data_IF_607118757424
#
_entry.id   IF_607118757424
#
_cell.length_a   1.000
_cell.length_b   1.000
_cell.length_c   1.000
_cell.angle_alpha   90.00
_cell.angle_beta   90.00
_cell.angle_gamma   90.00
#
_symmetry.space_group_name_H-M   'P 1'
#
loop_
_entity.id
_entity.type
_entity.pdbx_description
1 polymer ?
#
# COMPACT_ATOMS: atom_id res chain seq x y z
N UNK A 1 -8.47 -8.54 1.09
CA UNK A 1 -7.04 -7.31 1.23
C UNK A 1 -6.60 -7.33 2.66
N UNK A 2 -4.83 -7.51 2.17
CA UNK A 2 -4.22 -7.74 3.82
C UNK A 2 -4.12 -6.14 4.59
N UNK A 3 -4.97 -5.02 3.87
CA UNK A 3 -4.96 -3.87 4.62
C UNK A 3 -6.13 -3.82 5.66
N UNK A 4 -7.08 -5.00 5.63
CA UNK A 4 -8.32 -5.59 6.51
C UNK A 4 -7.54 -6.24 7.61
N UNK A 5 -5.60 -6.43 7.41
CA UNK A 5 -5.68 -6.99 8.86
C UNK A 5 -4.71 -6.94 9.15
N UNK A 6 -4.76 -5.41 9.50
CA UNK A 6 -3.48 -4.07 9.94
C UNK A 6 -3.90 -4.30 11.43
N UNK A 7 -2.94 -4.11 12.46
CA UNK A 7 -3.09 -3.94 14.13
C UNK A 7 -3.34 -2.63 14.00
N UNK A 8 -3.50 -1.48 13.01
CA UNK A 8 -4.39 -0.20 13.55
C UNK A 8 -4.69 -0.45 12.19
N UNK A 9 -6.00 0.19 11.97
CA UNK A 9 -6.93 0.30 10.76
C UNK A 9 -7.02 2.07 10.09
N UNK A 10 -6.72 2.17 8.71
CA UNK A 10 -6.70 3.37 8.10
C UNK A 10 -8.15 3.94 8.87
N UNK A 11 -8.30 5.82 8.57
CA UNK A 11 -9.18 5.89 8.45
C UNK A 11 -10.36 5.70 7.29
N UNK A 12 -9.58 5.44 6.02
CA UNK A 12 -10.67 5.27 5.09
C UNK A 12 -9.59 4.28 3.84
N UNK A 13 -10.29 3.99 3.03
CA UNK A 13 -10.01 3.42 2.28
C UNK A 13 -9.75 3.91 0.62
N UNK A 14 -8.80 4.44 -0.09
CA UNK A 14 -9.54 5.03 -1.27
C UNK A 14 -8.64 4.15 -2.34
N UNK A 15 -9.59 3.46 -3.29
CA UNK A 15 -9.17 2.64 -4.19
C UNK A 15 -9.16 3.47 -5.87
N UNK A 16 -8.05 3.18 -6.48
CA UNK A 16 -7.81 3.96 -7.29
C UNK A 16 -8.18 3.07 -8.78
N UNK A 17 -8.81 3.22 -9.35
CA UNK A 17 -9.00 2.03 -10.60
C UNK A 17 -9.00 2.32 -12.15
N UNK A 18 -7.54 2.03 -12.69
CA UNK A 18 -7.88 2.86 -13.76
C UNK A 18 -7.98 1.94 -15.53
N UNK A 19 -9.80 1.98 -14.77
CA UNK A 19 -10.64 1.34 -15.82
C UNK A 19 -11.41 0.03 -15.80
N UNK A 20 -10.65 -0.72 -14.98
CA UNK A 20 -10.99 -2.06 -14.51
C UNK A 20 -12.45 -2.59 -14.94
N UNK A 21 -12.92 -3.86 -14.85
CA UNK A 21 -14.07 -4.22 -15.29
C UNK A 21 -15.26 -4.31 -14.43
N UNK A 22 -16.47 -4.71 -14.50
CA UNK A 22 -17.83 -4.39 -13.69
C UNK A 22 -17.69 -5.74 -12.38
N UNK A 23 -17.12 -6.88 -12.87
CA UNK A 23 -16.56 -7.92 -11.83
C UNK A 23 -15.39 -6.58 -11.10
N UNK A 24 -14.87 -6.27 -11.13
CA UNK A 24 -13.83 -5.34 -10.02
C UNK A 24 -14.98 -4.43 -9.26
N UNK A 25 -15.54 -3.86 -10.16
CA UNK A 25 -16.28 -3.25 -9.42
C UNK A 25 -17.62 -3.36 -8.38
N UNK A 26 -17.91 -4.74 -8.93
CA UNK A 26 -18.66 -5.98 -7.71
C UNK A 26 -18.53 -6.02 -6.63
N UNK A 27 -16.91 -6.63 -6.72
CA UNK A 27 -16.12 -6.93 -5.40
C UNK A 27 -15.63 -6.06 -4.72
N UNK A 28 -15.58 -4.72 -5.16
CA UNK A 28 -15.31 -3.68 -4.46
C UNK A 28 -16.96 -3.14 -3.98
N UNK A 29 -17.69 -3.11 -4.30
CA UNK A 29 -19.08 -3.17 -3.65
C UNK A 29 -19.51 -3.75 -2.53
N UNK A 30 -19.35 -5.79 -2.70
CA UNK A 30 -19.08 -6.37 -1.47
C UNK A 30 -18.12 -5.89 -0.09
N UNK A 31 -16.48 -5.77 -0.42
CA UNK A 31 -15.86 -4.95 0.36
C UNK A 31 -16.74 -4.08 1.01
N UNK A 32 -16.90 -3.05 0.59
CA UNK A 32 -17.81 -1.97 1.10
C UNK A 32 -18.53 -2.33 1.74
N UNK A 33 -19.93 -3.26 1.70
CA UNK A 33 -20.95 -3.88 2.61
C UNK A 33 -19.98 -4.86 3.76
N UNK A 34 -18.94 -5.42 3.66
CA UNK A 34 -18.57 -6.83 4.38
C UNK A 34 -17.55 -5.72 5.78
N UNK A 35 -17.17 -4.88 5.28
CA UNK A 35 -15.77 -4.52 6.07
C UNK A 35 -16.14 -2.85 7.19
N UNK A 36 -16.14 -2.32 7.84
CA UNK A 36 -16.65 -1.29 8.98
C UNK A 36 -15.92 -0.12 8.67
N UNK A 37 -14.95 -0.02 7.59
CA UNK A 37 -13.79 0.78 7.46
C UNK A 37 -14.31 1.54 5.88
N UNK A 38 -14.78 3.00 5.67
CA UNK A 38 -15.17 3.67 4.66
C UNK A 38 -14.08 3.41 3.30
N UNK A 39 -14.73 2.67 2.31
CA UNK A 39 -14.04 2.59 1.19
C UNK A 39 -14.85 3.09 0.18
N UNK A 40 -13.96 4.08 -0.78
CA UNK A 40 -14.41 4.75 -1.73
C UNK A 40 -13.82 4.08 -2.94
N UNK A 41 -14.31 3.98 -4.11
CA UNK A 41 -14.16 3.56 -5.32
C UNK A 41 -14.14 4.66 -6.19
N UNK A 42 -12.71 4.91 -6.94
CA UNK A 42 -12.49 6.11 -7.99
C UNK A 42 -12.25 5.11 -9.24
N UNK A 43 -13.31 5.55 -9.84
CA UNK A 43 -12.80 4.74 -10.98
C UNK A 43 -13.11 5.66 -12.55
N UNK A 44 -12.60 5.26 -13.49
CA UNK A 44 -13.04 6.06 -14.72
C UNK A 44 -12.73 5.12 -15.65
N UNK A 45 -13.28 5.34 -17.22
CA UNK A 45 -13.23 4.83 -18.28
C UNK A 45 -11.64 3.82 -18.81
N UNK A 46 -11.81 2.72 -19.23
CA UNK A 46 -10.32 2.70 -19.72
C UNK A 46 -10.19 3.31 -21.18
N UNK A 47 -9.01 4.23 -20.84
CA UNK A 47 -8.50 4.58 -22.17
C UNK A 47 -7.16 4.62 -22.81
N UNK A 48 -6.26 3.33 -22.32
CA UNK A 48 -4.94 3.05 -21.79
C UNK A 48 -4.29 3.38 -20.41
N UNK A 49 -3.19 3.37 -20.58
CA UNK A 49 -2.80 3.45 -19.14
C UNK A 49 -2.81 4.58 -18.51
N UNK A 50 -3.29 5.36 -17.36
CA UNK A 50 -3.77 6.37 -17.18
C UNK A 50 -3.32 6.59 -15.40
N UNK A 51 -2.75 5.68 -14.65
CA UNK A 51 -2.34 5.64 -13.80
C UNK A 51 -2.26 6.88 -13.02
N UNK A 52 -1.03 7.81 -12.89
CA UNK A 52 -1.17 9.16 -13.00
C UNK A 52 -2.67 9.85 -12.72
N UNK A 53 -3.10 10.21 -13.31
CA UNK A 53 -4.66 10.61 -13.62
C UNK A 53 -5.68 10.30 -12.63
N UNK A 54 -5.99 8.41 -12.54
CA UNK A 54 -6.76 7.74 -11.57
C UNK A 54 -6.07 8.02 -10.24
N UNK A 55 -4.59 8.00 -10.06
CA UNK A 55 -4.13 8.41 -8.46
C UNK A 55 -4.61 9.80 -8.34
N UNK A 56 -4.27 10.44 -8.74
CA UNK A 56 -4.69 12.50 -8.38
C UNK A 56 -5.84 12.46 -8.35
N UNK A 57 -7.16 11.99 -9.23
CA UNK A 57 -8.37 11.82 -8.59
C UNK A 57 -8.69 11.01 -6.93
N UNK A 58 -8.40 10.26 -6.60
CA UNK A 58 -7.94 9.27 -5.63
C UNK A 58 -7.59 10.48 -4.77
N UNK A 59 -6.53 10.75 -4.64
CA UNK A 59 -5.38 12.11 -3.41
C UNK A 59 -6.68 12.62 -3.19
N UNK A 60 -7.43 14.06 -4.57
CA UNK A 60 -8.04 14.66 -4.12
C UNK A 60 -9.48 14.25 -3.12
N UNK A 61 -10.00 13.02 -3.52
CA UNK A 61 -10.86 12.30 -2.62
C UNK A 61 -10.78 12.02 -1.52
N UNK A 62 -9.39 11.89 -1.05
CA UNK A 62 -9.00 11.47 -0.07
C UNK A 62 -9.60 12.43 1.20
N UNK A 63 -9.46 12.20 2.61
CA UNK A 63 -9.87 13.03 3.59
C UNK A 63 -9.01 12.97 4.37
N UNK A 64 -8.00 12.05 4.19
CA UNK A 64 -6.94 11.82 5.22
C UNK A 64 -6.09 12.97 5.29
N UNK A 65 -5.15 13.03 6.75
CA UNK A 65 -4.17 14.07 6.30
C UNK A 65 -2.99 13.60 5.95
N UNK A 66 -2.57 12.00 5.59
CA UNK A 66 -1.98 11.12 5.71
C UNK A 66 -2.34 10.12 4.92
N UNK A 67 -1.75 9.78 3.84
CA UNK A 67 -1.83 9.36 2.16
C UNK A 67 -0.66 7.97 2.83
N UNK A 68 -1.12 7.17 2.38
CA UNK A 68 -0.47 5.65 2.27
C UNK A 68 -0.78 5.57 0.52
N UNK A 69 0.01 5.50 -0.27
CA UNK A 69 -0.01 4.66 -1.78
C UNK A 69 0.53 3.22 -1.68
N UNK A 70 -0.44 2.41 -1.96
CA UNK A 70 0.45 0.65 -2.32
C UNK A 70 -0.75 0.12 -3.23
N UNK A 71 0.43 -0.49 -4.19
CA UNK A 71 -0.25 -1.57 -5.41
C UNK A 71 -0.98 -2.43 -4.76
N UNK A 72 -1.95 -2.82 -5.53
CA UNK A 72 -3.49 -3.45 -5.37
C UNK A 72 -2.52 -5.33 -5.47
N UNK A 73 -1.76 -5.66 -6.16
CA UNK A 73 -0.65 -6.85 -5.33
C UNK A 73 0.15 -6.78 -4.53
N UNK A 74 0.51 -6.01 -3.51
CA UNK A 74 1.28 -5.82 -2.12
C UNK A 74 0.46 -6.55 -1.27
N UNK A 75 1.53 -7.26 -0.34
CA UNK A 75 0.78 -8.15 0.80
C UNK A 75 1.64 -7.40 2.27
N UNK A 76 0.67 -6.42 3.10
CA UNK A 76 1.17 -5.84 3.31
C UNK A 76 1.32 -6.63 5.14
N UNK A 77 2.34 -6.30 5.82
CA UNK A 77 3.19 -6.90 6.87
C UNK A 77 1.80 -6.20 7.91
N UNK A 78 1.11 -7.22 9.15
CA UNK A 78 0.23 -6.54 10.27
C UNK A 78 0.91 -4.98 10.87
N UNK A 79 1.87 -4.98 10.81
CA UNK A 79 1.85 -3.57 12.01
C UNK A 79 2.31 -1.95 10.54
N UNK A 80 2.26 -2.59 9.21
CA UNK A 80 2.39 -1.64 8.17
C UNK A 80 1.79 -0.26 8.40
N UNK A 81 1.17 -0.11 9.17
CA UNK A 81 0.01 1.28 8.75
C UNK A 81 0.72 1.64 9.95
N UNK A 82 0.86 0.83 11.55
CA UNK A 82 1.01 1.33 12.79
C UNK A 82 2.62 2.22 12.60
N UNK A 83 3.58 1.08 11.43
CA UNK A 83 5.03 1.38 11.85
C UNK A 83 5.31 2.92 10.91
N UNK A 84 3.94 3.30 9.77
CA UNK A 84 4.05 4.13 8.65
C UNK A 84 3.61 5.25 9.87
N UNK A 85 2.55 5.50 10.26
CA UNK A 85 1.64 6.44 11.68
C UNK A 85 3.51 7.24 12.91
N UNK A 86 3.87 5.60 13.15
CA UNK A 86 5.02 5.98 14.13
C UNK A 86 5.79 6.90 13.61
N UNK A 87 6.78 6.95 12.44
CA UNK A 87 7.84 7.52 11.79
C UNK A 87 6.89 8.86 11.00
N UNK A 88 6.14 8.79 10.70
CA UNK A 88 4.73 9.88 9.73
C UNK A 88 5.44 11.55 10.62
N UNK A 89 6.11 12.29 9.66
CA UNK A 89 6.57 13.93 9.92
C UNK A 89 6.30 14.71 8.60
N UNK A 90 5.76 15.47 9.07
CA UNK A 90 5.61 16.78 8.09
C UNK A 90 6.49 16.98 7.48
N UNK A 91 6.33 17.75 5.85
CA UNK A 91 6.83 17.74 4.92
C UNK A 91 8.59 16.24 4.57
N UNK A 92 8.29 15.47 5.30
CA UNK A 92 8.81 14.45 4.86
C UNK A 92 8.03 13.26 4.43
N UNK A 93 8.62 12.58 3.41
CA UNK A 93 7.75 11.02 2.50
C UNK A 93 8.48 10.06 3.08
N UNK A 94 7.96 8.91 2.94
CA UNK A 94 8.42 7.89 3.36
C UNK A 94 8.66 6.52 2.32
N UNK A 95 9.62 5.83 1.95
CA UNK A 95 10.07 4.94 0.88
C UNK A 95 10.42 3.49 1.84
N UNK A 96 8.88 2.91 1.69
CA UNK A 96 9.33 1.78 2.21
C UNK A 96 10.14 0.30 1.10
N UNK A 97 10.73 -0.62 1.36
CA UNK A 97 11.19 -1.58 0.49
C UNK A 97 10.29 -2.69 0.60
N UNK A 98 10.28 -3.66 -0.37
CA UNK A 98 9.42 -4.52 -0.94
C UNK A 98 10.25 -5.61 -0.99
N UNK A 99 10.02 -6.93 -0.77
CA UNK A 99 10.46 -8.26 -0.67
C UNK A 99 9.70 -9.03 -1.82
N UNK A 100 10.61 -9.66 -3.22
CA UNK A 100 9.86 -10.10 -4.37
C UNK A 100 9.23 -11.59 -4.23
N UNK A 101 8.20 -11.98 -4.38
CA UNK A 101 7.57 -12.90 -3.79
C UNK A 101 7.33 -14.19 -5.17
N UNK A 102 7.94 -14.92 -5.45
CA UNK A 102 8.12 -15.76 -6.81
C UNK A 102 7.08 -16.19 -7.11
N UNK A 103 6.40 -16.41 -8.86
CA UNK A 103 5.05 -17.31 -9.42
C UNK A 103 4.50 -18.29 -8.33
N UNK A 104 5.45 -19.33 -8.16
CA UNK A 104 5.19 -20.64 -7.28
C UNK A 104 5.00 -20.25 -5.71
N UNK A 105 5.73 -19.18 -5.20
CA UNK A 105 5.16 -18.90 -3.78
C UNK A 105 3.95 -17.89 -3.67
N UNK A 106 3.70 -17.03 -4.66
CA UNK A 106 2.19 -16.52 -5.14
C UNK A 106 1.62 -17.17 -5.41
N UNK A 107 1.55 -18.66 -5.97
CA UNK A 107 0.56 -19.32 -6.49
C UNK A 107 -0.26 -20.18 -5.09
N UNK A 108 0.56 -20.20 -4.20
CA UNK A 108 0.64 -20.81 -2.77
C UNK A 108 0.02 -19.81 -1.67
N UNK A 109 0.58 -18.86 -1.83
CA UNK A 109 -0.55 -17.79 -1.24
C UNK A 109 -2.18 -17.71 -1.02
N UNK A 110 -2.31 -17.63 -2.89
CA UNK A 110 -3.44 -17.62 -3.28
C UNK A 110 -4.72 -18.73 -3.11
N UNK A 111 -3.84 -19.76 -3.07
CA UNK A 111 -4.54 -21.49 -2.96
C UNK A 111 -5.22 -21.56 -1.75
N UNK A 112 -4.39 -20.56 -0.76
CA UNK A 112 -4.69 -21.20 0.63
C UNK A 112 -5.35 -20.27 1.70
N UNK A 113 -5.56 -18.83 0.97
CA UNK A 113 -6.13 -17.83 1.39
C UNK A 113 -5.21 -17.02 2.47
N UNK A 114 -4.01 -17.55 2.46
CA UNK A 114 -3.02 -16.95 3.39
C UNK A 114 -2.65 -15.83 3.39
N UNK A 115 -3.14 -14.93 4.08
CA UNK A 115 -2.98 -13.66 4.23
C UNK A 115 -1.74 -13.14 4.63
N UNK A 116 -1.25 -13.89 5.26
CA UNK A 116 -0.19 -13.65 6.58
C UNK A 116 1.27 -14.76 5.91
N UNK A 117 2.05 -13.87 4.95
CA UNK A 117 3.42 -15.34 5.02
C UNK A 117 4.08 -15.39 5.68
N UNK A 118 4.51 -16.58 6.56
CA UNK A 118 5.11 -16.69 7.06
C UNK A 118 6.60 -16.61 6.97
N UNK A 119 7.61 -16.27 8.29
CA UNK A 119 9.13 -15.69 7.59
C UNK A 119 9.53 -17.15 6.72
N UNK A 120 9.26 -18.22 6.86
CA UNK A 120 10.27 -19.61 6.37
C UNK A 120 9.94 -19.46 5.13
N UNK A 121 9.10 -18.60 4.66
CA UNK A 121 8.76 -18.90 2.97
C UNK A 121 8.93 -17.74 2.47
N UNK A 122 9.40 -16.26 3.24
CA UNK A 122 10.09 -15.56 2.18
C UNK A 122 11.81 -15.78 2.81
N UNK A 123 12.25 -16.37 3.15
CA UNK A 123 13.88 -16.54 3.39
C UNK A 123 14.37 -16.71 1.97
N UNK A 124 13.60 -17.42 0.82
CA UNK A 124 14.03 -17.75 -0.24
C UNK A 124 13.54 -16.16 -1.63
N UNK A 125 12.98 -15.50 -1.10
CA UNK A 125 12.58 -14.32 -2.01
C UNK A 125 13.95 -13.04 -2.35
N UNK A 126 13.52 -12.80 -3.26
CA UNK A 126 14.61 -11.53 -3.65
C UNK A 126 14.33 -10.44 -2.98
N UNK A 127 15.24 -9.54 -1.88
CA UNK A 127 15.35 -9.03 -1.02
C UNK A 127 14.84 -8.84 0.63
N UNK A 128 15.13 -10.82 0.94
CA UNK A 128 14.53 -11.15 1.83
C UNK A 128 14.72 -10.25 3.00
N UNK A 129 15.97 -9.73 3.30
CA UNK A 129 15.61 -8.52 4.33
C UNK A 129 14.66 -7.35 4.60
N UNK A 130 14.10 -7.06 3.82
CA UNK A 130 13.06 -6.35 3.54
C UNK A 130 11.55 -6.79 4.47
N UNK A 131 11.76 -8.03 4.61
CA UNK A 131 10.30 -8.71 4.75
C UNK A 131 10.56 -8.96 6.28
N UNK A 132 11.29 -8.19 7.05
CA UNK A 132 11.86 -8.35 8.48
C UNK A 132 11.78 -7.36 9.28
N UNK A 133 10.70 -7.15 10.07
CA UNK A 133 10.50 -5.96 11.17
C UNK A 133 11.20 -6.08 12.12
N UNK A 134 12.69 -5.37 11.95
CA UNK A 134 13.03 -5.05 13.14
C UNK A 134 13.25 -3.88 13.61
N UNK A 135 12.51 -3.11 14.99
CA UNK A 135 11.90 -1.76 15.29
C UNK A 135 13.47 -1.12 15.84
N UNK A 136 14.19 -2.05 16.66
CA UNK A 136 15.15 -1.22 16.99
C UNK A 136 16.42 -0.93 16.15
N UNK A 137 16.50 -1.41 15.26
CA UNK A 137 17.29 -0.88 14.07
C UNK A 137 17.07 -0.02 12.73
N UNK A 138 15.71 0.13 13.15
CA UNK A 138 15.05 0.83 12.42
C UNK A 138 15.80 2.26 12.10
N UNK A 139 16.17 3.03 12.92
CA UNK A 139 16.96 4.24 13.27
C UNK A 139 17.93 4.18 12.48
N UNK A 140 19.17 2.74 12.65
CA UNK A 140 20.26 2.76 11.91
C UNK A 140 20.35 2.49 10.36
N UNK A 141 19.49 1.95 9.91
CA UNK A 141 18.89 1.45 8.70
C UNK A 141 18.08 2.61 7.75
N UNK A 142 17.63 3.72 8.35
CA UNK A 142 16.87 4.76 7.68
C UNK A 142 17.73 5.81 7.86
N UNK A 143 17.22 6.38 6.76
CA UNK A 143 18.37 7.41 5.87
C UNK A 143 17.49 8.49 5.48
N UNK A 144 17.57 9.87 6.09
CA UNK A 144 17.37 10.90 5.35
C UNK A 144 17.70 11.46 4.21
N UNK A 145 17.03 11.27 3.13
CA UNK A 145 17.20 12.10 1.57
C UNK A 145 16.93 12.70 0.72
N UNK A 146 17.42 14.19 0.53
CA UNK A 146 16.95 15.06 -0.36
C UNK A 146 16.50 14.91 -1.67
N UNK A 147 17.29 13.83 -2.21
CA UNK A 147 16.97 13.10 -3.12
C UNK A 147 15.73 12.75 -3.72
N UNK A 148 14.48 13.29 -4.02
CA UNK A 148 13.26 12.95 -4.97
C UNK A 148 13.66 12.01 -6.05
N UNK A 149 14.49 12.05 -6.95
CA UNK A 149 14.36 11.76 -8.44
C UNK A 149 14.72 10.75 -8.65
N UNK A 150 14.39 9.72 -7.76
CA UNK A 150 14.60 8.11 -7.97
C UNK A 150 13.68 7.47 -7.06
N UNK A 151 12.58 8.32 -6.74
CA UNK A 151 11.32 7.54 -5.76
C UNK A 151 11.11 6.51 -7.60
N UNK A 152 11.37 5.42 -7.28
CA UNK A 152 10.62 4.12 -7.63
C UNK A 152 10.48 3.09 -7.01
N UNK A 153 8.99 3.56 -6.50
CA UNK A 153 8.42 3.10 -5.22
C UNK A 153 7.05 2.31 -5.01
N UNK A 154 6.72 1.70 -4.59
CA UNK A 154 5.61 0.49 -4.62
C UNK A 154 5.03 1.55 -3.21
N UNK A 155 5.95 2.52 -2.34
CA UNK A 155 4.92 3.09 -1.46
C UNK A 155 5.26 4.13 -1.26
N UNK A 156 4.51 5.13 -1.42
CA UNK A 156 4.36 6.90 -1.39
C UNK A 156 3.57 7.14 0.12
N UNK A 157 4.13 7.88 0.76
CA UNK A 157 3.21 8.87 1.61
C UNK A 157 3.34 10.39 1.32
N UNK A 158 2.70 11.24 0.86
CA UNK A 158 2.59 12.83 1.07
C UNK A 158 1.61 12.89 1.89
N UNK A 159 1.77 13.64 2.80
CA UNK A 159 0.75 14.54 3.69
C UNK A 159 0.24 15.42 2.56
N UNK A 160 -1.38 15.26 3.19
CA UNK A 160 -2.22 16.62 2.34
C UNK A 160 -1.84 17.78 2.10
N UNK A 161 -0.78 18.27 2.69
CA UNK A 161 -0.62 19.31 3.36
C UNK A 161 0.47 20.06 2.20
N UNK A 162 1.53 18.87 1.80
CA UNK A 162 2.72 18.74 1.04
C UNK A 162 2.65 19.14 -0.91
N UNK A 163 1.22 18.39 -0.96
CA UNK A 163 0.51 18.85 -2.54
C UNK A 163 0.13 20.04 -2.78
N UNK A 164 -0.66 21.21 -1.88
CA UNK A 164 -1.16 22.45 -2.01
C UNK A 164 0.16 23.76 -2.32
N UNK A 165 1.17 23.30 -2.21
CA UNK A 165 1.86 24.76 -2.35
C UNK A 165 2.35 24.74 -3.54
#
# INVERSE_FOLDING_TARGET
>A
MTVLHQTQYPHEIVIADDGSTIETQNMIKELQTEYPIPIQHIWHEDKGFRKTMIMNKAVKAATGDYIIQIDGDILLHPYFIADHLEIAEPGYFIRGGRTLINAFKTRFFLHRNALRPQKSNLMRSNNKFNAFRIPFLANIFSGVSEDVTHVKGVIWLIGRKTLLQ
#
